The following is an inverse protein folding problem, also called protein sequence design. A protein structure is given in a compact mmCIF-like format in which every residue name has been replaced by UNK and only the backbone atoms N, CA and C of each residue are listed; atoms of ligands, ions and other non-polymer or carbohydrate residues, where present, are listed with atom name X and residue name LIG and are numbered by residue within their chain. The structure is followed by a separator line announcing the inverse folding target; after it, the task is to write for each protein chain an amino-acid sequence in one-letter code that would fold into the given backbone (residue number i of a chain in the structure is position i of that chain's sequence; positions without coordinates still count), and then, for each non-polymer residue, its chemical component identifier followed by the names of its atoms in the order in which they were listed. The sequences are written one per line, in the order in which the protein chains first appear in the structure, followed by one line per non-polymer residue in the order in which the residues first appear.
data_IF_809232532378
#
_entry.id   IF_809232532378
#
_cell.length_a   1.000
_cell.length_b   1.000
_cell.length_c   1.000
_cell.angle_alpha   90.00
_cell.angle_beta   90.00
_cell.angle_gamma   90.00
#
_symmetry.space_group_name_H-M   'P 1'
#
loop_
_entity.id
_entity.type
_entity.pdbx_description
1 polymer ?
#
# COMPACT_ATOMS: atom_id res chain seq x y z
N UNK A 1 -10.63 0.60 17.65
CA UNK A 1 -9.99 -0.56 16.50
C UNK A 1 -9.68 -1.76 17.04
N UNK A 2 -8.79 -1.93 17.93
CA UNK A 2 -8.55 -3.19 18.79
C UNK A 2 -9.98 -3.22 19.81
N UNK A 3 -10.53 -2.93 20.46
CA UNK A 3 -11.80 -2.81 21.07
C UNK A 3 -12.51 -3.73 19.93
N UNK A 4 -13.06 -3.15 19.30
CA UNK A 4 -13.85 -3.65 18.35
C UNK A 4 -13.66 -4.92 18.21
N UNK A 5 -12.34 -5.16 17.60
CA UNK A 5 -12.10 -6.52 16.97
C UNK A 5 -12.33 -7.62 18.10
N UNK A 6 -11.83 -6.93 19.59
CA UNK A 6 -11.84 -8.07 20.37
C UNK A 6 -13.25 -8.08 20.88
N UNK A 7 -14.52 -7.41 20.49
CA UNK A 7 -15.42 -7.37 20.68
C UNK A 7 -15.97 -8.74 19.69
N UNK A 8 -15.66 -9.06 18.85
CA UNK A 8 -16.27 -9.53 17.12
C UNK A 8 -15.58 -10.49 17.67
N UNK A 9 -14.60 -11.13 18.58
CA UNK A 9 -13.55 -12.23 18.65
C UNK A 9 -14.77 -13.05 19.48
N UNK A 10 -14.92 -12.10 20.77
CA UNK A 10 -15.91 -12.50 21.70
C UNK A 10 -17.39 -12.97 21.36
N UNK A 11 -18.14 -12.67 20.45
CA UNK A 11 -19.38 -12.52 19.71
C UNK A 11 -18.96 -13.80 18.74
N UNK A 12 -17.86 -14.29 17.74
CA UNK A 12 -17.52 -15.14 16.91
C UNK A 12 -17.52 -16.79 18.07
N UNK A 13 -17.01 -16.90 19.27
CA UNK A 13 -16.71 -17.54 19.91
C UNK A 13 -18.11 -17.96 20.80
N UNK A 14 -19.40 -16.75 21.04
CA UNK A 14 -20.33 -17.00 21.24
C UNK A 14 -21.40 -17.74 20.64
N UNK A 15 -20.85 -17.27 19.41
CA UNK A 15 -22.13 -17.87 18.01
C UNK A 15 -21.36 -19.59 18.51
N UNK A 16 -20.13 -19.84 18.35
CA UNK A 16 -19.86 -21.55 17.98
C UNK A 16 -20.56 -22.46 19.10
N UNK A 17 -19.97 -21.48 20.67
CA UNK A 17 -20.40 -22.52 21.84
C UNK A 17 -22.11 -22.20 21.41
N UNK A 18 -22.80 -21.85 21.09
CA UNK A 18 -24.65 -21.65 20.86
C UNK A 18 -25.04 -22.40 19.62
N UNK A 19 -23.76 -23.10 18.88
CA UNK A 19 -24.09 -24.17 17.98
C UNK A 19 -24.70 -23.54 16.40
N UNK A 20 -24.79 -21.95 16.91
CA UNK A 20 -24.90 -20.60 15.55
C UNK A 20 -23.81 -20.78 14.27
N UNK A 21 -23.64 -22.09 13.80
CA UNK A 21 -22.68 -21.98 13.03
C UNK A 21 -22.44 -20.71 11.22
N UNK A 22 -24.10 -20.34 11.03
CA UNK A 22 -23.67 -19.77 10.22
C UNK A 22 -23.78 -17.85 10.57
N UNK A 23 -24.34 -17.58 11.78
CA UNK A 23 -23.91 -16.72 12.07
C UNK A 23 -22.60 -16.73 12.36
N UNK A 24 -21.84 -17.36 12.65
CA UNK A 24 -20.36 -17.36 13.27
C UNK A 24 -19.64 -17.12 12.14
N UNK A 25 -19.80 -18.14 10.76
CA UNK A 25 -19.65 -18.29 9.36
C UNK A 25 -19.60 -16.37 8.71
N UNK A 26 -20.77 -16.10 8.50
CA UNK A 26 -21.08 -14.01 8.51
C UNK A 26 -19.82 -13.68 9.49
N UNK A 27 -19.94 -13.48 10.31
CA UNK A 27 -19.18 -12.85 11.41
C UNK A 27 -17.48 -13.50 10.98
N UNK A 28 -17.00 -14.50 10.50
CA UNK A 28 -15.65 -14.19 10.56
C UNK A 28 -15.34 -14.06 8.53
N UNK A 29 -15.99 -14.00 8.06
CA UNK A 29 -16.18 -13.21 6.78
C UNK A 29 -16.13 -11.61 6.56
N UNK A 30 -16.50 -10.95 7.57
CA UNK A 30 -16.78 -9.63 8.11
C UNK A 30 -15.13 -9.26 8.44
N UNK A 31 -14.99 -9.88 9.10
CA UNK A 31 -13.56 -10.23 9.95
C UNK A 31 -12.60 -10.17 8.77
N UNK A 32 -12.60 -10.89 8.07
CA UNK A 32 -11.32 -11.37 6.95
C UNK A 32 -11.61 -10.03 6.28
N UNK A 33 -12.53 -9.37 5.90
CA UNK A 33 -12.55 -8.26 4.88
C UNK A 33 -12.04 -7.24 5.48
N UNK A 34 -12.30 -7.07 6.93
CA UNK A 34 -11.47 -6.15 7.77
C UNK A 34 -10.38 -5.65 7.82
N UNK A 35 -10.01 -7.12 8.14
CA UNK A 35 -8.43 -7.64 7.91
C UNK A 35 -7.77 -7.43 6.86
N UNK A 36 -8.28 -7.80 5.32
CA UNK A 36 -8.15 -7.21 4.35
C UNK A 36 -7.75 -5.82 4.00
N UNK A 37 -8.82 -4.52 4.16
CA UNK A 37 -8.77 -3.30 4.14
C UNK A 37 -7.61 -2.67 4.40
N UNK A 38 -7.42 -3.17 6.01
CA UNK A 38 -6.47 -3.00 6.84
C UNK A 38 -4.98 -3.27 6.06
N UNK A 39 -4.97 -4.14 5.34
CA UNK A 39 -3.62 -4.83 4.77
C UNK A 39 -3.34 -4.01 3.60
N UNK A 40 -4.65 -3.57 2.90
CA UNK A 40 -4.56 -2.71 1.67
C UNK A 40 -4.05 -0.90 2.21
N UNK A 41 -4.99 -0.24 2.77
CA UNK A 41 -4.87 0.90 3.55
C UNK A 41 -2.95 0.99 3.79
N UNK A 42 -2.79 0.15 4.65
CA UNK A 42 -0.98 0.23 4.92
C UNK A 42 -0.46 -0.15 3.83
N UNK A 43 -0.56 -0.73 2.73
CA UNK A 43 -0.10 -0.66 1.41
C UNK A 43 0.51 0.32 0.63
N UNK A 44 -1.10 1.09 1.40
CA UNK A 44 -1.56 2.09 -0.11
C UNK A 44 -0.65 3.49 0.54
N UNK A 45 -0.24 3.34 2.06
CA UNK A 45 0.55 4.32 2.63
C UNK A 45 1.76 3.88 2.35
N UNK A 46 2.52 3.16 2.35
CA UNK A 46 3.93 2.83 1.84
C UNK A 46 3.68 3.29 0.47
N UNK A 47 3.06 2.73 -0.71
CA UNK A 47 2.84 2.90 -1.80
C UNK A 47 3.22 4.63 -1.89
N UNK A 48 2.84 4.80 -1.18
CA UNK A 48 3.06 7.08 -1.44
C UNK A 48 4.09 7.29 -0.86
N UNK A 49 4.97 6.94 0.24
CA UNK A 49 6.04 7.12 0.38
C UNK A 49 6.88 6.48 -0.94
N UNK A 50 6.92 5.06 -1.23
CA UNK A 50 7.57 4.67 -2.78
C UNK A 50 7.56 5.29 -3.92
N UNK A 51 6.18 6.30 -4.01
CA UNK A 51 5.68 6.95 -6.02
C UNK A 51 6.56 8.18 -5.18
N UNK A 52 6.53 8.87 -3.96
CA UNK A 52 6.89 10.20 -3.48
C UNK A 52 8.42 10.38 -3.91
N UNK A 53 9.42 9.22 -3.25
CA UNK A 53 10.75 8.93 -3.98
C UNK A 53 10.97 8.64 -5.42
N UNK A 54 10.22 7.94 -5.96
CA UNK A 54 10.48 7.98 -7.34
C UNK A 54 9.99 9.27 -7.92
N UNK A 55 9.01 9.96 -8.17
CA UNK A 55 8.64 11.19 -8.48
C UNK A 55 9.92 11.69 -8.56
N UNK A 56 10.37 12.21 -6.97
CA UNK A 56 11.61 13.07 -6.47
C UNK A 56 12.81 12.62 -8.06
N UNK A 57 12.99 11.20 -7.57
CA UNK A 57 14.07 10.78 -8.72
C UNK A 57 14.45 11.74 -9.82
N UNK A 58 12.57 10.83 -10.16
CA UNK A 58 12.90 11.44 -12.15
C UNK A 58 12.85 12.73 -11.83
N UNK A 59 11.94 13.53 -11.44
CA UNK A 59 11.95 14.88 -11.38
C UNK A 59 13.24 15.82 -11.70
N UNK A 60 14.24 15.50 -10.27
CA UNK A 60 15.42 15.96 -9.98
C UNK A 60 17.11 15.60 -11.01
N UNK A 61 16.53 14.12 -11.79
CA UNK A 61 17.10 13.41 -12.33
C UNK A 61 18.56 12.90 -11.52
N UNK A 62 18.36 12.81 -10.14
CA UNK A 62 19.65 12.54 -8.97
C UNK A 62 18.87 11.48 -8.04
N UNK A 63 19.69 11.01 -6.79
CA UNK A 63 18.90 10.32 -6.12
C UNK A 63 20.01 10.81 -4.78
N UNK A 64 19.68 10.21 -3.19
CA UNK A 64 19.99 10.75 -2.15
C UNK A 64 20.16 9.40 -1.74
N UNK A 65 21.00 9.27 -0.65
CA UNK A 65 21.23 7.82 0.09
C UNK A 65 19.73 7.95 0.91
N UNK A 66 19.22 9.11 1.58
CA UNK A 66 18.11 8.83 2.30
C UNK A 66 16.70 8.17 1.14
N UNK A 67 17.06 9.00 0.42
CA UNK A 67 15.49 8.52 -0.77
C UNK A 67 16.02 7.15 -0.97
N UNK A 68 16.80 6.26 -1.08
CA UNK A 68 17.12 4.82 -1.41
C UNK A 68 16.63 4.34 -0.31
N UNK A 69 17.46 4.88 0.77
CA UNK A 69 16.69 3.71 1.91
C UNK A 69 15.02 4.01 2.18
N UNK A 70 14.78 5.23 1.86
CA UNK A 70 13.31 5.07 2.21
C UNK A 70 12.53 4.53 1.27
N UNK A 71 12.90 4.52 -0.58
CA UNK A 71 12.41 3.57 -1.23
C UNK A 71 12.11 1.96 -0.87
N UNK A 72 13.63 1.43 -0.28
CA UNK A 72 13.67 0.27 -0.23
C UNK A 72 13.12 0.08 1.09
N UNK A 73 12.93 0.57 1.82
CA UNK A 73 11.70 0.52 2.89
C UNK A 73 10.42 0.59 3.29
N UNK A 74 10.15 1.43 1.72
CA UNK A 74 8.80 1.31 1.38
C UNK A 74 8.21 -0.30 0.64
N UNK A 75 9.10 -0.68 -0.27
CA UNK A 75 9.18 -1.59 -0.85
C UNK A 75 9.34 -2.95 -0.10
N UNK A 76 10.21 -3.14 0.81
CA UNK A 76 10.10 -3.94 1.57
C UNK A 76 9.11 -4.23 2.94
N UNK A 77 8.45 -3.15 3.14
CA UNK A 77 7.61 -3.07 3.86
C UNK A 77 5.73 -3.51 3.15
N UNK A 78 5.55 -3.08 1.96
CA UNK A 78 4.99 -3.87 1.32
C UNK A 78 5.02 -4.88 0.75
N UNK A 79 6.13 -5.48 0.64
CA UNK A 79 6.02 -7.06 0.47
C UNK A 79 5.90 -7.77 1.70
N UNK A 80 6.06 -7.58 3.27
CA UNK A 80 5.72 -8.06 3.96
C UNK A 80 4.19 -7.90 4.50
N UNK A 81 3.77 -6.80 3.96
CA UNK A 81 1.91 -6.70 4.33
C UNK A 81 0.91 -7.25 3.81
N UNK A 82 1.75 -7.22 2.27
CA UNK A 82 0.76 -7.88 0.89
C UNK A 82 0.98 -9.37 1.16
N UNK A 83 2.02 -10.03 2.00
CA UNK A 83 2.37 -11.43 2.45
C UNK A 83 1.04 -12.46 3.13
N UNK A 84 0.40 -13.39 2.90
CA UNK A 84 -0.18 -13.69 3.29
C UNK A 84 0.39 -15.02 4.35
N UNK A 85 0.17 -14.98 5.40
CA UNK A 85 1.40 -15.64 6.54
C UNK A 85 0.19 -17.24 6.31
N UNK A 86 -0.79 -17.70 6.59
CA UNK A 86 -1.21 -18.98 6.82
C UNK A 86 -1.80 -19.39 5.34
N UNK A 87 -2.24 -18.72 5.08
CA UNK A 87 -2.88 -19.34 3.60
C UNK A 87 -2.48 -19.52 1.86
N UNK A 88 -0.55 -18.47 2.34
CA UNK A 88 -0.18 -18.59 1.07
C UNK A 88 -0.54 -17.53 0.19
N UNK A 89 0.75 -17.08 -0.69
CA UNK A 89 0.25 -16.10 -1.58
C UNK A 89 -0.01 -15.01 -0.71
N UNK A 90 -0.96 -14.01 -1.90
CA UNK A 90 -0.55 -12.15 -1.67
C UNK A 90 -1.86 -11.70 -1.67
N UNK A 91 -2.31 -10.51 -0.61
CA UNK A 91 -3.63 -10.07 -0.17
C UNK A 91 -4.13 -9.39 -1.94
N UNK A 92 -3.02 -8.81 -1.92
CA UNK A 92 -3.13 -7.96 -3.67
C UNK A 92 -2.58 -8.64 -4.62
N UNK A 93 -3.19 -8.99 -5.63
CA UNK A 93 -2.56 -9.53 -7.47
C UNK A 93 -1.99 -8.28 -7.91
N UNK A 94 -0.78 -8.70 -9.21
CA UNK A 94 -1.16 -7.68 -9.70
C UNK A 94 -1.46 -6.53 -10.31
N UNK A 95 -2.57 -6.68 -10.82
CA UNK A 95 -3.55 -5.81 -11.51
C UNK A 95 -3.92 -5.29 -10.16
N UNK A 96 -4.28 -5.80 -8.98
CA UNK A 96 -4.64 -4.71 -7.82
C UNK A 96 -3.82 -4.22 -7.43
N UNK A 97 -2.17 -4.49 -7.31
CA UNK A 97 -1.60 -3.47 -7.04
C UNK A 97 -0.72 -2.38 -8.14
N UNK A 98 -1.34 -2.51 -9.32
CA UNK A 98 -1.33 -1.58 -10.49
C UNK A 98 -2.59 -0.27 -9.87
N UNK A 99 -3.77 -1.13 -9.75
CA UNK A 99 -4.61 0.16 -9.04
C UNK A 99 -4.56 0.62 -8.13
N UNK A 100 -3.71 0.36 -6.96
CA UNK A 100 -3.48 0.48 -6.30
C UNK A 100 -2.33 1.76 -6.13
N UNK A 101 -1.49 1.11 -7.07
CA UNK A 101 -0.45 2.69 -7.73
C UNK A 101 -0.91 3.89 -7.99
N UNK A 102 -2.01 3.40 -9.09
CA UNK A 102 -2.60 4.38 -9.83
C UNK A 102 -3.81 5.19 -8.91
N UNK A 103 -4.25 5.14 -7.68
CA UNK A 103 -5.40 5.52 -6.77
C UNK A 103 -4.29 6.62 -6.11
N UNK A 104 -3.29 6.20 -6.00
CA UNK A 104 -1.99 6.88 -4.98
C UNK A 104 -1.16 7.73 -5.32
N UNK A 105 -0.89 7.72 -6.99
CA UNK A 105 0.02 8.38 -7.72
C UNK A 105 -0.48 10.08 -7.22
N UNK A 106 -1.41 10.49 -7.90
CA UNK A 106 -2.14 12.36 -7.56
C UNK A 106 -1.50 12.63 -6.07
N UNK A 107 -2.00 12.16 -5.09
CA UNK A 107 -1.43 11.98 -3.81
C UNK A 107 0.10 12.36 -3.73
N UNK A 108 0.80 11.13 -4.19
CA UNK A 108 2.27 11.26 -3.90
C UNK A 108 2.66 12.27 -4.87
N UNK A 109 2.46 12.62 -5.94
CA UNK A 109 2.75 14.08 -6.74
C UNK A 109 2.13 14.91 -6.43
N UNK A 110 1.17 15.59 -5.23
CA UNK A 110 1.22 16.19 -4.22
C UNK A 110 1.93 16.57 -3.30
N UNK A 111 2.30 15.19 -2.39
CA UNK A 111 3.73 15.18 -1.88
C UNK A 111 5.42 15.55 -2.46
N UNK A 112 5.36 15.00 -3.28
CA UNK A 112 6.51 15.24 -3.77
C UNK A 112 6.58 16.88 -4.33
N UNK A 113 5.15 17.42 -4.56
CA UNK A 113 5.45 19.03 -5.33
C UNK A 113 6.27 19.86 -3.61
N UNK A 114 5.81 19.23 -2.89
CA UNK A 114 6.58 20.22 -1.40
C UNK A 114 7.52 19.72 -1.42
N UNK A 115 8.64 18.52 -1.87
CA UNK A 115 9.85 18.25 -1.77
C UNK A 115 10.90 18.51 -2.60
N UNK A 116 10.22 17.96 -4.13
CA UNK A 116 11.23 18.43 -5.09
C UNK A 116 11.71 19.89 -5.18
N UNK A 117 12.95 20.02 -6.13
CA UNK A 117 13.34 21.16 -6.13
C UNK A 117 12.92 22.67 -4.76
N UNK A 118 12.86 21.91 -3.94
CA UNK A 118 12.54 22.36 -2.47
C UNK A 118 11.33 23.30 -2.06
N UNK A 119 10.30 22.45 -3.20
CA UNK A 119 9.02 22.91 -3.43
C UNK A 119 8.35 24.37 -4.08
N UNK A 120 9.39 24.53 -5.52
CA UNK A 120 9.11 25.95 -6.29
C UNK A 120 8.04 25.81 -7.17
N UNK A 121 7.77 24.06 -7.92
CA UNK A 121 7.04 23.61 -8.10
C UNK A 121 5.78 23.58 -7.50
N UNK A 122 4.44 23.69 -8.19
CA UNK A 122 3.28 23.02 -7.86
C UNK A 122 3.07 21.50 -8.55
N UNK A 123 2.14 20.87 -8.25
CA UNK A 123 1.90 19.38 -8.89
C UNK A 123 1.60 19.06 -10.46
N UNK A 124 0.96 20.44 -10.87
CA UNK A 124 0.72 20.55 -12.14
C UNK A 124 2.03 21.18 -13.24
N UNK A 125 3.06 21.79 -12.52
CA UNK A 125 4.02 22.17 -13.30
C UNK A 125 5.08 20.64 -12.94
N UNK A 126 5.24 19.99 -11.92
CA UNK A 126 6.22 18.65 -11.16
C UNK A 126 5.48 17.79 -12.62
N UNK A 127 4.32 17.56 -12.52
CA UNK A 127 3.77 16.40 -13.73
C UNK A 127 4.41 16.85 -15.06
N UNK A 128 4.34 17.70 -15.75
CA UNK A 128 4.93 18.26 -16.53
C UNK A 128 6.77 17.66 -16.83
N UNK A 129 7.93 17.99 -15.80
CA UNK A 129 8.59 17.37 -15.78
C UNK A 129 9.03 15.81 -15.78
N UNK A 130 8.18 15.26 -15.83
CA UNK A 130 7.98 13.96 -15.11
C UNK A 130 7.29 12.53 -16.27
N UNK A 131 7.77 11.68 -16.17
CA UNK A 131 7.09 10.05 -17.23
C UNK A 131 6.50 9.46 -16.28
N UNK A 132 4.69 9.47 -16.01
CA UNK A 132 4.01 9.09 -15.00
C UNK A 132 4.12 7.55 -15.29
N UNK A 133 3.63 7.18 -16.47
CA UNK A 133 3.70 6.03 -16.85
C UNK A 133 5.35 5.39 -16.50
N UNK A 134 6.62 5.69 -16.64
CA UNK A 134 7.18 5.08 -16.51
C UNK A 134 7.17 4.95 -15.00
N UNK A 135 7.15 6.37 -14.12
CA UNK A 135 7.39 5.98 -12.57
C UNK A 135 6.71 5.04 -12.43
N UNK A 136 5.06 4.16 -12.44
CA UNK A 136 4.01 4.04 -12.18
C UNK A 136 4.90 2.40 -12.66
N UNK A 137 4.97 2.34 -13.61
CA UNK A 137 5.81 0.93 -14.19
C UNK A 137 7.16 0.64 -13.63
N UNK A 138 7.88 1.30 -12.87
CA UNK A 138 9.07 0.91 -12.22
C UNK A 138 8.89 0.86 -10.85
N UNK A 139 7.52 1.68 -10.21
CA UNK A 139 7.10 1.24 -8.95
C UNK A 139 6.94 -0.61 -8.85
N UNK A 140 6.21 -0.77 -9.70
CA UNK A 140 5.49 -2.21 -10.29
C UNK A 140 6.29 -3.14 -10.46
N UNK A 141 7.42 -2.57 -10.76
CA UNK A 141 8.48 -3.77 -10.99
C UNK A 141 9.50 -3.98 -10.07
N UNK A 142 9.53 -3.21 -9.12
CA UNK A 142 10.41 -2.77 -7.95
C UNK A 142 9.23 -3.89 -7.26
N UNK A 143 8.12 -3.73 -7.06
CA UNK A 143 6.85 -4.38 -6.14
C UNK A 143 7.25 -6.32 -6.16
N UNK A 144 6.78 -6.67 -7.78
CA UNK A 144 6.79 -7.70 -8.12
C UNK A 144 8.36 -8.48 -8.00
N UNK A 145 9.69 -7.59 -8.20
CA UNK A 145 10.71 -8.65 -8.16
C UNK A 145 11.30 -8.69 -6.64
N UNK A 146 10.54 -8.68 -5.50
CA UNK A 146 10.30 -8.92 -3.74
C UNK A 146 9.48 -10.32 -3.99
N UNK A 147 8.43 -9.95 -4.79
CA UNK A 147 7.60 -11.49 -4.69
C UNK A 147 8.21 -12.54 -5.18
N UNK A 148 9.38 -12.72 -5.99
CA UNK A 148 9.86 -13.74 -7.22
C UNK A 148 10.88 -14.50 -6.07
#
# INVERSE_FOLDING_TARGET
MRGAFMEELYELRSYIEQGRYTDALVLLGEMEEMSRDDKINKIGSFLEILLLHLIKRHAENRTTRSWDVSIRNAIAEIGRSNKRRKAGGYYLTKAELQEAIDEVYETALGSASLEAFDGIYDPTQLAEMIDETAIKAEALRLLLHTQS
#
